data_IF_459189534675
#
_entry.id   IF_459189534675
#
_cell.length_a   1.000
_cell.length_b   1.000
_cell.length_c   1.000
_cell.angle_alpha   90.00
_cell.angle_beta   90.00
_cell.angle_gamma   90.00
#
_symmetry.space_group_name_H-M   'P 1'
#
loop_
_entity.id
_entity.type
_entity.pdbx_description
1 polymer ?
#
# COMPACT_ATOMS: atom_id res chain seq x y z
N UNK A 1 -32.87 -25.34 -41.74
CA UNK A 1 -31.72 -25.15 -42.12
C UNK A 1 -30.76 -23.61 -41.70
N UNK A 2 -29.64 -23.47 -40.77
CA UNK A 2 -28.91 -22.41 -40.66
C UNK A 2 -28.24 -21.83 -41.68
N UNK A 3 -27.85 -20.71 -42.39
CA UNK A 3 -27.05 -20.36 -42.19
C UNK A 3 -25.96 -19.26 -41.68
N UNK A 4 -24.74 -19.49 -41.53
CA UNK A 4 -23.80 -18.53 -41.04
C UNK A 4 -22.54 -18.61 -41.77
N UNK A 5 -22.10 -17.02 -41.50
CA UNK A 5 -20.72 -17.27 -42.50
C UNK A 5 -20.87 -17.75 -44.01
N UNK A 6 -21.53 -17.68 -44.57
CA UNK A 6 -21.80 -18.08 -45.87
C UNK A 6 -21.75 -19.90 -45.93
N UNK A 7 -21.95 -20.42 -44.91
CA UNK A 7 -22.67 -21.97 -45.22
C UNK A 7 -23.55 -22.28 -44.52
N UNK A 8 -23.91 -23.39 -44.62
CA UNK A 8 -25.45 -23.91 -44.53
C UNK A 8 -25.40 -25.19 -43.74
N UNK A 9 -26.08 -25.03 -42.62
CA UNK A 9 -26.05 -25.74 -41.98
C UNK A 9 -27.75 -26.72 -41.35
N UNK A 10 -27.48 -28.35 -41.33
CA UNK A 10 -28.54 -29.15 -40.81
C UNK A 10 -28.99 -28.93 -39.90
N UNK A 11 -30.37 -29.63 -39.26
CA UNK A 11 -30.72 -29.76 -37.74
C UNK A 11 -30.04 -30.11 -36.98
N UNK A 12 -29.52 -29.77 -36.17
CA UNK A 12 -28.60 -30.34 -35.06
C UNK A 12 -27.17 -30.69 -35.42
N UNK A 13 -26.53 -30.03 -36.29
CA UNK A 13 -25.10 -30.12 -36.56
C UNK A 13 -24.52 -28.49 -35.89
N UNK A 14 -23.38 -29.16 -35.12
CA UNK A 14 -22.34 -28.22 -34.35
C UNK A 14 -21.43 -27.86 -34.92
N UNK A 15 -20.85 -26.70 -34.66
CA UNK A 15 -19.59 -26.40 -35.17
C UNK A 15 -19.03 -24.87 -34.31
N UNK A 16 -17.79 -25.12 -34.97
CA UNK A 16 -17.43 -23.45 -33.98
C UNK A 16 -17.57 -22.38 -34.58
N UNK A 17 -17.84 -21.16 -33.99
CA UNK A 17 -17.77 -19.60 -35.10
C UNK A 17 -16.61 -19.06 -34.36
N UNK A 18 -16.27 -18.17 -35.56
CA UNK A 18 -14.98 -17.44 -35.39
C UNK A 18 -13.66 -18.10 -33.78
N UNK A 19 -13.81 -19.10 -33.75
CA UNK A 19 -12.80 -19.79 -32.81
C UNK A 19 -13.33 -19.55 -31.49
N UNK A 20 -13.87 -19.45 -30.60
CA UNK A 20 -14.81 -19.42 -29.40
C UNK A 20 -16.03 -19.81 -29.25
N UNK A 21 -16.73 -20.14 -29.70
CA UNK A 21 -18.30 -20.14 -29.38
C UNK A 21 -18.22 -21.83 -30.29
N UNK A 22 -18.68 -22.94 -29.48
CA UNK A 22 -19.78 -23.88 -30.33
C UNK A 22 -20.80 -23.63 -30.74
N UNK A 23 -21.49 -23.45 -31.86
CA UNK A 23 -22.58 -23.49 -32.19
C UNK A 23 -23.66 -24.52 -32.50
N UNK A 24 -24.72 -24.96 -32.31
CA UNK A 24 -25.97 -26.07 -32.23
C UNK A 24 -26.70 -24.67 -33.68
N UNK A 25 -27.20 -25.67 -34.77
CA UNK A 25 -27.99 -25.32 -35.44
C UNK A 25 -29.69 -25.71 -34.83
N UNK A 26 -30.30 -25.39 -34.72
CA UNK A 26 -31.96 -25.57 -34.35
C UNK A 26 -33.01 -25.36 -34.98
N UNK A 27 -33.49 -26.16 -35.68
CA UNK A 27 -34.91 -25.98 -36.88
C UNK A 27 -36.09 -26.72 -35.89
N UNK A 28 -37.01 -25.20 -35.79
CA UNK A 28 -38.40 -25.44 -34.98
C UNK A 28 -39.42 -26.36 -35.97
N UNK A 29 -40.75 -26.61 -35.27
CA UNK A 29 -41.98 -27.29 -36.11
C UNK A 29 -42.22 -26.34 -37.26
N UNK A 30 -42.41 -25.20 -37.17
CA UNK A 30 -42.98 -24.25 -37.76
C UNK A 30 -42.20 -23.91 -38.68
N UNK A 31 -41.08 -24.58 -39.34
CA UNK A 31 -40.02 -24.50 -39.78
C UNK A 31 -39.21 -23.47 -39.98
N UNK A 32 -38.67 -22.69 -39.02
CA UNK A 32 -38.28 -21.26 -38.48
C UNK A 32 -37.02 -22.41 -38.09
N UNK A 33 -35.38 -21.49 -38.51
CA UNK A 33 -34.34 -21.91 -38.13
C UNK A 33 -33.71 -20.78 -37.15
N UNK A 34 -32.23 -21.03 -35.91
CA UNK A 34 -31.86 -20.40 -34.98
C UNK A 34 -30.89 -20.97 -35.20
N UNK A 35 -29.65 -20.15 -34.60
CA UNK A 35 -28.02 -20.97 -33.79
C UNK A 35 -28.26 -20.57 -32.76
N UNK A 36 -27.80 -21.47 -31.56
CA UNK A 36 -27.65 -21.31 -30.16
C UNK A 36 -26.60 -21.71 -30.17
N UNK A 37 -25.65 -20.71 -29.42
CA UNK A 37 -24.33 -21.20 -28.44
C UNK A 37 -24.64 -22.06 -27.20
N UNK A 38 -23.71 -23.13 -27.92
CA UNK A 38 -23.88 -24.35 -26.44
C UNK A 38 -23.12 -24.61 -25.83
N UNK A 39 -21.70 -24.13 -25.76
CA UNK A 39 -20.68 -23.54 -25.08
C UNK A 39 -19.77 -22.85 -25.60
N UNK A 40 -18.21 -22.40 -24.97
CA UNK A 40 -17.31 -21.55 -25.53
C UNK A 40 -16.40 -22.30 -25.53
N UNK A 41 -14.89 -22.27 -26.39
CA UNK A 41 -13.82 -22.67 -26.90
C UNK A 41 -12.41 -22.00 -26.52
N UNK A 42 -11.57 -22.34 -25.32
CA UNK A 42 -10.36 -21.88 -25.35
C UNK A 42 -9.54 -21.45 -26.34
N UNK A 43 -9.00 -20.19 -26.21
CA UNK A 43 -7.44 -20.18 -27.30
C UNK A 43 -6.98 -21.79 -27.10
N UNK A 44 -6.42 -22.56 -26.41
CA UNK A 44 -6.23 -23.84 -26.76
C UNK A 44 -7.30 -24.92 -27.42
N UNK A 45 -7.95 -24.42 -27.13
CA UNK A 45 -9.30 -25.20 -27.97
C UNK A 45 -9.74 -26.26 -27.15
N UNK A 46 -9.85 -25.81 -25.69
CA UNK A 46 -10.75 -26.75 -24.61
C UNK A 46 -11.87 -26.06 -24.18
N UNK A 47 -13.05 -26.77 -24.43
CA UNK A 47 -14.46 -27.02 -24.39
C UNK A 47 -14.89 -26.52 -22.71
N UNK A 48 -15.90 -25.19 -22.51
CA UNK A 48 -16.05 -25.11 -21.66
C UNK A 48 -17.82 -24.88 -21.82
N UNK A 49 -18.40 -25.45 -20.66
CA UNK A 49 -19.80 -25.02 -20.58
C UNK A 49 -20.22 -24.21 -20.17
N UNK A 50 -21.57 -23.84 -21.02
CA UNK A 50 -21.90 -22.34 -20.59
C UNK A 50 -22.65 -22.49 -18.76
N UNK A 51 -22.19 -20.86 -17.99
CA UNK A 51 -22.16 -20.86 -16.69
C UNK A 51 -20.76 -21.54 -16.14
N UNK A 52 -19.50 -21.74 -17.05
CA UNK A 52 -18.69 -22.30 -16.41
C UNK A 52 -17.33 -21.65 -16.44
N UNK A 53 -16.65 -22.01 -15.68
CA UNK A 53 -15.31 -21.77 -15.71
C UNK A 53 -13.99 -22.63 -15.71
N UNK A 54 -12.96 -22.06 -16.00
CA UNK A 54 -12.07 -23.51 -16.49
C UNK A 54 -10.56 -22.13 -16.08
N UNK A 55 -9.19 -22.86 -15.75
CA UNK A 55 -8.62 -22.06 -15.65
C UNK A 55 -7.58 -23.17 -16.60
N UNK A 56 -6.55 -21.93 -17.21
CA UNK A 56 -5.81 -22.77 -18.52
C UNK A 56 -4.51 -22.11 -18.17
N UNK A 57 -3.55 -22.14 -17.44
CA UNK A 57 -2.23 -21.79 -17.62
C UNK A 57 -2.16 -20.60 -16.73
N UNK A 58 -1.76 -19.04 -17.68
CA UNK A 58 -1.90 -18.34 -16.33
C UNK A 58 -3.17 -17.41 -16.30
N UNK A 59 -4.40 -17.89 -17.41
CA UNK A 59 -5.64 -17.38 -17.75
C UNK A 59 -6.82 -18.31 -16.68
N UNK A 60 -7.74 -17.58 -16.52
CA UNK A 60 -8.98 -18.11 -15.78
C UNK A 60 -9.64 -17.75 -17.14
N UNK A 61 -10.81 -18.71 -17.90
CA UNK A 61 -11.80 -18.41 -18.98
C UNK A 61 -12.86 -18.75 -18.57
N UNK A 62 -14.16 -18.06 -18.05
CA UNK A 62 -15.32 -18.02 -18.03
C UNK A 62 -16.50 -17.77 -19.07
N UNK A 63 -17.11 -18.79 -19.15
CA UNK A 63 -18.34 -19.19 -20.52
C UNK A 63 -19.54 -18.26 -19.81
N UNK A 64 -19.93 -17.39 -19.64
CA UNK A 64 -20.90 -16.39 -19.23
C UNK A 64 -22.47 -16.98 -19.74
N UNK A 65 -23.28 -17.02 -18.47
CA UNK A 65 -24.91 -17.52 -19.13
C UNK A 65 -25.86 -16.18 -19.29
N UNK A 66 -27.02 -16.43 -20.22
CA UNK A 66 -27.87 -14.64 -20.54
C UNK A 66 -27.01 -14.56 -21.94
N UNK A 67 -26.35 -13.57 -22.16
CA UNK A 67 -25.21 -12.96 -23.38
C UNK A 67 -24.05 -13.95 -23.32
N UNK A 68 -24.00 -15.29 -23.65
CA UNK A 68 -22.86 -15.76 -24.17
C UNK A 68 -21.80 -15.33 -24.63
N UNK A 69 -20.91 -15.41 -23.47
CA UNK A 69 -18.82 -14.67 -23.73
C UNK A 69 -18.05 -15.21 -23.21
N UNK A 70 -16.89 -15.61 -23.89
CA UNK A 70 -15.89 -16.09 -23.29
C UNK A 70 -14.79 -14.90 -22.85
N UNK A 71 -14.68 -14.42 -21.13
CA UNK A 71 -14.17 -13.74 -20.48
C UNK A 71 -13.01 -14.17 -20.50
N UNK A 72 -11.94 -13.59 -19.88
CA UNK A 72 -10.28 -14.37 -19.52
C UNK A 72 -9.80 -12.95 -18.33
N UNK A 73 -9.86 -13.62 -17.21
CA UNK A 73 -8.76 -13.04 -16.28
C UNK A 73 -7.40 -13.57 -16.22
N UNK A 74 -7.06 -13.04 -15.12
CA UNK A 74 -5.23 -13.80 -14.85
C UNK A 74 -5.84 -14.59 -13.42
N UNK A 75 -5.75 -15.97 -13.85
CA UNK A 75 -5.29 -17.43 -13.40
C UNK A 75 -4.72 -17.16 -11.93
N UNK A 76 -4.10 -18.30 -11.39
CA UNK A 76 -3.52 -18.24 -10.11
C UNK A 76 -1.82 -17.89 -10.40
N UNK A 77 -1.78 -18.29 -11.61
CA UNK A 77 -0.16 -17.67 -11.87
C UNK A 77 0.13 -16.21 -12.68
N UNK A 78 -1.36 -15.66 -13.03
CA UNK A 78 -1.42 -14.64 -14.02
C UNK A 78 -0.64 -13.76 -13.90
N UNK A 79 -0.08 -12.95 -14.72
CA UNK A 79 0.98 -11.73 -14.20
C UNK A 79 -0.41 -10.56 -14.13
N UNK A 80 -0.17 -9.55 -12.98
CA UNK A 80 -0.29 -8.56 -12.69
C UNK A 80 -0.35 -7.68 -13.91
N UNK A 81 -0.98 -6.59 -14.20
CA UNK A 81 -1.20 -5.54 -15.14
C UNK A 81 -0.66 -6.14 -16.48
N UNK A 82 -1.08 -6.94 -17.15
CA UNK A 82 0.09 -8.25 -18.14
C UNK A 82 1.49 -8.47 -17.78
N UNK A 83 2.02 -7.77 -17.19
CA UNK A 83 3.45 -7.42 -17.03
C UNK A 83 4.34 -8.30 -15.44
N UNK A 84 4.23 -7.80 -14.84
CA UNK A 84 4.60 -8.07 -13.69
C UNK A 84 4.30 -10.37 -12.87
N UNK A 85 5.13 -10.80 -13.10
CA UNK A 85 4.47 -12.38 -12.33
C UNK A 85 4.48 -12.50 -11.11
N UNK A 86 3.81 -13.34 -10.84
CA UNK A 86 3.30 -13.84 -9.31
C UNK A 86 4.41 -13.65 -8.38
N UNK A 87 4.19 -12.88 -7.44
CA UNK A 87 5.65 -12.61 -6.40
C UNK A 87 6.50 -11.80 -6.64
N UNK A 88 6.48 -10.96 -7.90
CA UNK A 88 7.22 -10.19 -8.31
C UNK A 88 6.71 -8.49 -7.56
N UNK A 89 7.68 -8.05 -7.11
CA UNK A 89 8.18 -6.89 -6.08
C UNK A 89 8.42 -5.54 -7.58
N UNK A 90 7.81 -4.49 -7.64
CA UNK A 90 7.99 -3.54 -7.81
C UNK A 90 7.71 -2.15 -7.61
N UNK A 91 8.19 -1.18 -8.17
CA UNK A 91 8.13 0.54 -7.48
C UNK A 91 7.42 1.04 -8.11
N UNK A 92 6.12 1.99 -7.66
CA UNK A 92 5.58 2.66 -8.80
C UNK A 92 5.38 3.81 -7.57
N UNK A 93 5.74 5.26 -8.28
CA UNK A 93 5.64 6.81 -7.41
C UNK A 93 6.55 6.01 -6.20
N UNK A 94 6.11 5.90 -4.84
CA UNK A 94 5.80 6.07 -3.70
C UNK A 94 5.29 4.51 -3.01
N UNK A 95 4.93 3.86 -4.03
CA UNK A 95 4.43 2.62 -3.15
C UNK A 95 5.46 1.22 -3.77
N UNK A 96 5.79 0.31 -2.92
CA UNK A 96 6.41 -0.69 -3.40
C UNK A 96 5.06 -2.33 -3.30
N UNK A 97 5.23 -2.63 -4.84
CA UNK A 97 3.71 -2.95 -4.82
C UNK A 97 4.41 -4.60 -4.69
N UNK A 98 3.56 -5.49 -5.01
CA UNK A 98 3.46 -6.96 -5.10
C UNK A 98 2.62 -7.97 -5.88
N UNK A 99 3.02 -8.45 -6.82
CA UNK A 99 2.00 -9.42 -7.53
C UNK A 99 1.44 -10.35 -6.77
N UNK A 100 0.11 -10.53 -6.49
CA UNK A 100 -0.12 -11.54 -5.78
C UNK A 100 -1.07 -12.62 -7.03
N UNK A 101 -0.97 -14.10 -6.77
CA UNK A 101 -1.89 -14.65 -7.75
C UNK A 101 -3.31 -14.17 -7.73
N UNK A 102 -3.69 -14.49 -9.24
CA UNK A 102 -5.19 -14.26 -9.91
C UNK A 102 -4.79 -12.66 -10.28
N UNK A 103 -3.84 -12.02 -10.74
CA UNK A 103 -3.29 -10.86 -10.90
C UNK A 103 -3.73 -9.54 -9.77
N UNK A 104 -4.05 -10.26 -8.59
CA UNK A 104 -4.01 -9.35 -7.55
C UNK A 104 -2.53 -8.04 -7.28
N UNK A 105 -3.36 -6.79 -7.22
CA UNK A 105 -2.11 -5.97 -6.78
C UNK A 105 -2.35 -5.80 -5.26
N UNK A 106 -0.87 -5.97 -4.84
CA UNK A 106 -1.22 -4.93 -3.32
C UNK A 106 0.00 -4.51 -2.96
N UNK A 107 -0.28 -3.54 -1.86
CA UNK A 107 0.62 -2.85 -1.27
C UNK A 107 1.91 -3.35 -0.37
N UNK A 108 3.20 -3.34 -0.38
CA UNK A 108 3.89 -3.89 0.73
C UNK A 108 4.51 -3.11 1.43
N UNK A 109 4.73 -1.41 1.03
CA UNK A 109 5.58 -0.51 1.70
C UNK A 109 5.21 0.89 1.48
N UNK A 110 5.74 1.76 1.31
CA UNK A 110 5.62 3.36 0.89
C UNK A 110 6.93 3.66 1.11
N UNK A 111 7.42 5.14 -0.13
CA UNK A 111 8.61 5.43 0.02
C UNK A 111 8.32 6.65 0.63
N UNK A 112 9.60 7.76 1.73
CA UNK A 112 9.23 8.86 2.15
C UNK A 112 10.15 9.45 0.70
N UNK A 113 10.23 10.79 0.73
CA UNK A 113 10.52 11.96 -0.72
C UNK A 113 12.30 11.23 -0.52
N UNK A 114 13.06 11.25 0.64
CA UNK A 114 14.58 10.94 0.64
C UNK A 114 14.84 9.33 0.62
N UNK A 115 13.52 8.67 0.25
CA UNK A 115 14.14 7.57 0.23
C UNK A 115 13.62 5.99 0.88
N UNK A 116 13.46 6.58 2.78
CA UNK A 116 13.50 5.39 3.25
C UNK A 116 11.91 4.77 3.13
N UNK A 117 12.27 3.47 3.21
CA UNK A 117 11.15 2.39 2.98
C UNK A 117 10.45 2.12 4.46
N UNK A 118 8.79 2.31 4.11
CA UNK A 118 8.37 2.11 5.48
C UNK A 118 7.12 1.04 5.24
N UNK A 119 7.19 0.07 5.97
CA UNK A 119 6.02 -1.01 5.60
C UNK A 119 4.76 -1.14 5.85
N UNK A 120 4.01 -1.45 4.85
CA UNK A 120 2.19 -1.00 5.13
C UNK A 120 1.83 -1.63 6.94
N UNK A 121 1.25 -0.65 7.57
CA UNK A 121 0.80 -0.29 8.93
C UNK A 121 2.53 -0.23 9.71
N UNK A 122 3.16 -0.14 9.60
CA UNK A 122 4.42 0.25 10.14
C UNK A 122 4.28 1.86 10.18
N UNK A 123 5.08 2.23 10.72
CA UNK A 123 5.56 3.93 11.55
C UNK A 123 7.42 3.37 10.73
N UNK A 124 7.82 4.21 10.51
CA UNK A 124 9.82 4.35 10.18
C UNK A 124 10.04 6.24 10.65
N UNK A 125 11.41 6.27 11.52
CA UNK A 125 11.63 7.79 11.78
C UNK A 125 12.46 7.74 10.07
N UNK A 126 12.24 8.71 9.75
CA UNK A 126 12.77 9.70 8.05
C UNK A 126 13.80 10.45 8.67
N UNK A 127 15.05 10.61 7.74
CA UNK A 127 16.16 11.59 7.98
C UNK A 127 15.91 12.94 8.41
N UNK A 128 15.19 13.58 8.27
CA UNK A 128 14.20 14.77 8.40
C UNK A 128 13.76 14.47 10.09
N UNK A 129 13.86 13.49 10.90
CA UNK A 129 13.72 13.25 12.07
C UNK A 129 12.62 13.28 12.80
N UNK A 130 11.49 13.36 12.13
CA UNK A 130 10.17 12.51 12.51
C UNK A 130 9.40 11.12 11.89
N UNK A 131 8.41 10.83 12.18
CA UNK A 131 7.89 9.63 11.78
C UNK A 131 7.04 9.72 10.95
N UNK A 132 7.18 8.36 9.70
CA UNK A 132 6.42 8.55 8.88
C UNK A 132 5.14 6.88 8.97
N UNK A 133 4.34 7.24 8.55
CA UNK A 133 3.60 5.37 8.23
C UNK A 133 2.92 5.63 7.37
N UNK A 134 2.54 4.01 6.80
CA UNK A 134 2.15 4.07 5.65
C UNK A 134 0.99 3.31 5.81
N UNK A 135 -0.44 3.57 5.59
CA UNK A 135 -1.49 3.28 6.04
C UNK A 135 -2.53 3.15 5.16
N UNK A 136 -3.41 2.38 5.14
CA UNK A 136 -4.63 2.47 4.37
C UNK A 136 -6.11 3.46 5.31
N UNK A 137 -6.36 4.13 4.49
CA UNK A 137 -7.62 5.17 4.80
C UNK A 137 -8.84 5.50 3.91
N UNK A 138 -9.67 4.47 4.60
CA UNK A 138 -10.89 4.55 3.78
C UNK A 138 -10.82 3.90 1.91
N UNK A 139 -9.74 3.00 1.81
CA UNK A 139 -9.93 2.21 0.95
C UNK A 139 -8.31 2.98 0.19
N UNK A 140 -7.80 3.71 0.43
CA UNK A 140 -6.58 4.63 -0.41
C UNK A 140 -5.24 4.61 1.00
N UNK A 141 -4.54 4.39 -0.21
CA UNK A 141 -2.96 4.36 0.22
C UNK A 141 -2.75 6.36 0.77
N UNK A 142 -2.05 5.82 1.94
CA UNK A 142 -1.74 6.99 2.81
C UNK A 142 -0.31 7.00 3.49
N UNK A 143 0.36 7.94 2.97
CA UNK A 143 1.92 8.36 3.62
C UNK A 143 1.64 9.23 4.21
N UNK A 144 1.92 9.42 5.56
CA UNK A 144 1.90 10.77 6.29
C UNK A 144 2.71 10.38 7.86
N UNK A 145 2.73 11.62 8.62
CA UNK A 145 3.15 11.79 9.66
C UNK A 145 2.51 10.75 11.05
N UNK A 146 3.28 10.25 11.24
CA UNK A 146 3.17 8.99 12.31
C UNK A 146 2.66 9.87 13.82
N UNK A 147 1.56 9.92 13.80
CA UNK A 147 1.13 10.52 15.32
C UNK A 147 1.35 10.24 16.37
N UNK A 148 1.59 9.16 16.99
CA UNK A 148 1.74 8.49 17.52
C UNK A 148 2.95 7.89 17.59
N UNK A 149 3.82 8.33 17.65
CA UNK A 149 5.73 7.86 17.71
C UNK A 149 6.62 8.28 18.91
N UNK A 150 7.00 6.58 19.53
CA UNK A 150 8.21 7.62 20.86
C UNK A 150 9.41 8.08 20.24
N UNK A 151 9.70 8.55 20.88
CA UNK A 151 11.09 9.57 20.77
C UNK A 151 12.36 8.47 21.12
N UNK A 152 13.33 8.66 20.38
CA UNK A 152 14.55 7.87 20.86
C UNK A 152 15.67 9.39 20.90
N UNK A 153 16.14 9.30 22.31
CA UNK A 153 17.54 9.94 22.49
C UNK A 153 18.60 9.81 21.74
N UNK A 154 19.41 10.39 21.74
CA UNK A 154 21.10 10.95 21.50
C UNK A 154 21.73 9.75 21.67
N UNK A 155 21.63 8.94 22.78
CA UNK A 155 21.89 7.66 23.39
C UNK A 155 21.16 6.18 22.58
N UNK A 156 20.35 6.38 21.99
CA UNK A 156 19.34 5.20 21.68
C UNK A 156 18.27 4.14 22.64
N UNK A 157 17.94 5.41 23.72
CA UNK A 157 17.45 5.05 24.34
C UNK A 157 15.83 5.64 24.00
N UNK A 158 14.76 4.57 23.89
CA UNK A 158 13.40 5.20 23.80
C UNK A 158 12.24 5.66 25.16
N UNK A 159 11.93 7.22 24.15
CA UNK A 159 11.12 7.69 25.48
C UNK A 159 9.73 7.73 25.41
N UNK A 160 8.58 7.51 25.89
CA UNK A 160 7.07 7.51 25.12
C UNK A 160 6.88 9.40 25.42
N UNK A 161 6.01 9.49 24.68
CA UNK A 161 4.97 10.72 24.36
C UNK A 161 4.82 11.02 25.79
N UNK A 162 5.12 12.42 25.94
CA UNK A 162 5.18 13.31 27.63
C UNK A 162 6.24 13.14 28.17
N UNK A 163 6.93 12.00 28.08
CA UNK A 163 8.02 11.57 29.04
C UNK A 163 9.42 12.79 28.41
N UNK A 164 10.31 13.23 29.83
CA UNK A 164 11.28 14.02 29.97
C UNK A 164 12.09 13.91 29.70
N UNK A 165 13.59 14.04 29.90
CA UNK A 165 14.95 13.38 29.65
C UNK A 165 15.60 14.57 29.86
N UNK A 166 17.09 14.21 30.62
CA UNK A 166 18.25 15.60 30.17
C UNK A 166 19.31 14.93 29.44
N UNK A 167 19.52 15.77 28.07
CA UNK A 167 20.05 15.45 26.88
C UNK A 167 21.58 16.62 27.33
N UNK A 168 22.64 16.85 28.09
CA UNK A 168 23.48 17.31 28.87
C UNK A 168 23.07 18.46 29.39
N UNK A 169 23.19 19.89 29.31
CA UNK A 169 22.42 20.72 29.84
C UNK A 169 21.11 21.13 29.90
N UNK A 170 20.12 20.32 28.55
CA UNK A 170 19.41 20.39 28.48
C UNK A 170 17.91 19.41 28.98
N UNK A 171 16.59 20.13 29.64
CA UNK A 171 15.88 19.22 29.53
C UNK A 171 14.87 18.74 28.40
N UNK A 172 14.39 17.65 27.39
CA UNK A 172 13.68 17.46 27.15
C UNK A 172 12.79 17.12 26.93
N UNK A 173 11.78 17.04 26.03
CA UNK A 173 10.16 16.35 26.29
C UNK A 173 9.77 15.58 24.86
N UNK A 174 9.48 14.55 25.14
CA UNK A 174 8.99 13.83 23.70
C UNK A 174 7.66 14.46 23.55
N UNK A 175 7.48 14.80 21.97
CA UNK A 175 6.18 15.15 21.84
C UNK A 175 5.87 13.91 20.73
N UNK A 176 4.57 14.76 19.60
CA UNK A 176 3.83 13.37 19.02
C UNK A 176 5.39 13.64 17.74
N UNK A 177 5.26 12.88 16.38
CA UNK A 177 5.49 12.44 15.81
C UNK A 177 7.23 12.02 16.33
N UNK A 178 7.29 11.61 16.79
CA UNK A 178 8.35 10.65 17.38
C UNK A 178 9.89 12.08 17.37
N UNK A 179 9.36 13.65 17.13
CA UNK A 179 10.25 14.12 17.79
C UNK A 179 10.51 15.02 19.29
N UNK A 180 11.61 15.68 19.76
CA UNK A 180 11.45 15.78 20.68
C UNK A 180 11.75 17.50 20.87
N UNK A 181 11.52 18.21 22.10
CA UNK A 181 11.28 19.42 22.45
C UNK A 181 12.16 19.75 23.38
N UNK A 182 13.10 21.01 23.39
CA UNK A 182 13.78 21.09 24.34
C UNK A 182 12.82 22.46 25.28
N UNK A 183 12.46 21.91 26.55
CA UNK A 183 11.58 22.53 27.27
C UNK A 183 12.04 23.35 28.95
N UNK A 184 13.34 23.49 28.98
CA UNK A 184 14.40 23.94 29.73
C UNK A 184 15.53 23.64 29.52
N UNK A 185 16.76 23.61 30.91
CA UNK A 185 17.91 23.47 30.87
C UNK A 185 17.72 22.60 32.28
N UNK A 186 19.00 22.01 32.56
CA UNK A 186 19.07 21.30 33.93
C UNK A 186 20.89 21.53 34.29
N UNK A 187 20.57 21.93 35.46
CA UNK A 187 21.97 21.36 36.22
C UNK A 187 22.06 20.56 37.59
N UNK A 188 23.36 20.16 37.44
CA UNK A 188 23.59 19.20 37.99
C UNK A 188 23.40 19.46 39.68
N UNK A 189 23.37 19.41 40.57
CA UNK A 189 23.12 19.79 41.92
C UNK A 189 22.69 20.47 42.12
N UNK A 190 21.87 21.37 41.37
CA UNK A 190 20.90 22.84 41.39
C UNK A 190 19.41 22.33 41.00
N UNK A 191 18.88 21.89 40.22
CA UNK A 191 17.81 21.30 39.49
C UNK A 191 17.42 22.03 37.96
N UNK A 192 16.35 22.00 37.67
CA UNK A 192 15.21 22.70 36.72
C UNK A 192 15.56 24.33 36.03
N UNK A 193 15.97 24.67 35.08
CA UNK A 193 15.91 25.86 34.51
C UNK A 193 14.39 25.63 33.66
N UNK A 194 13.18 26.38 33.37
CA UNK A 194 12.30 26.75 32.54
C UNK A 194 13.14 27.63 31.26
N UNK A 195 12.48 27.49 29.93
CA UNK A 195 13.10 28.41 29.10
C UNK A 195 12.99 30.09 29.26
N UNK A 196 13.87 30.85 29.30
CA UNK A 196 13.77 32.12 29.01
C UNK A 196 14.14 32.45 30.53
N UNK A 197 14.32 31.64 31.47
CA UNK A 197 14.66 32.19 32.92
C UNK A 197 16.32 31.26 33.22
N UNK A 198 16.02 32.16 34.86
CA UNK A 198 17.95 32.24 35.36
C UNK A 198 17.91 31.52 36.80
N UNK A 199 18.65 31.04 37.16
CA UNK A 199 18.65 30.66 38.08
C UNK A 199 20.38 30.67 38.82
N UNK A 200 20.18 31.47 40.40
CA UNK A 200 21.39 31.56 40.71
C UNK A 200 21.77 30.50 42.16
N UNK A 201 23.37 30.01 41.86
CA UNK A 201 22.86 29.00 42.92
C UNK A 201 24.59 29.08 43.57
N UNK A 202 25.04 29.71 44.95
CA UNK A 202 26.10 30.29 45.00
C UNK A 202 26.93 31.39 44.45
N UNK A 203 27.90 31.59 43.94
CA UNK A 203 28.34 32.68 42.90
C UNK A 203 28.04 32.47 41.57
N UNK A 204 27.44 31.90 41.22
CA UNK A 204 26.80 31.18 39.31
C UNK A 204 25.42 31.63 39.36
N UNK A 205 25.82 32.45 38.17
CA UNK A 205 24.42 32.26 37.80
C UNK A 205 24.08 31.57 36.41
N UNK A 206 23.09 30.66 36.40
CA UNK A 206 22.57 29.60 35.23
C UNK A 206 21.77 30.54 34.47
N UNK A 207 21.83 30.42 33.48
CA UNK A 207 20.81 31.18 32.15
C UNK A 207 20.54 30.13 30.91
N UNK A 208 19.24 29.63 30.61
CA UNK A 208 18.10 28.59 30.06
C UNK A 208 17.74 29.92 28.44
N UNK A 209 18.56 30.11 27.42
CA UNK A 209 18.05 31.04 26.85
C UNK A 209 17.31 29.77 25.52
N UNK A 210 16.13 30.43 24.77
CA UNK A 210 15.88 30.53 24.03
C UNK A 210 15.45 31.57 22.41
N UNK A 211 16.16 32.11 21.54
CA UNK A 211 16.41 32.95 21.00
C UNK A 211 15.90 32.17 19.28
N UNK A 212 15.06 32.87 18.58
CA UNK A 212 14.62 32.09 17.15
C UNK A 212 14.87 30.96 17.35
N UNK A 213 14.58 29.57 18.23
CA UNK A 213 14.91 28.33 18.07
C UNK A 213 16.75 27.72 18.53
N UNK A 214 17.53 28.73 18.84
CA UNK A 214 18.52 28.65 19.06
C UNK A 214 18.42 28.73 20.72
N UNK A 215 18.79 27.42 21.08
CA UNK A 215 18.99 27.14 22.58
C UNK A 215 19.78 27.14 22.91
N UNK A 216 20.25 27.83 24.39
CA UNK A 216 21.75 28.38 24.96
C UNK A 216 21.74 28.28 26.29
N UNK A 217 22.40 27.23 26.73
CA UNK A 217 22.47 27.86 28.06
C UNK A 217 23.87 28.06 28.32
N UNK A 218 24.19 29.40 29.75
CA UNK A 218 25.12 29.95 29.60
C UNK A 218 25.43 29.83 31.56
N UNK A 219 26.55 30.00 31.76
CA UNK A 219 26.54 29.89 33.17
C UNK A 219 27.83 31.46 33.26
N UNK A 220 27.72 32.85 34.14
CA UNK A 220 28.21 33.51 34.41
C UNK A 220 28.34 33.06 35.69
N UNK A 221 29.52 34.50 36.80
CA UNK A 221 29.41 34.42 38.03
C UNK A 221 28.08 35.66 38.15
N UNK A 222 27.60 35.37 39.62
CA UNK A 222 26.41 36.31 40.14
C UNK A 222 27.08 37.49 40.55
N UNK A 223 26.77 38.94 40.34
CA UNK A 223 27.31 40.25 40.68
C UNK A 223 27.00 40.35 42.42
#
# INVERSE_FOLDING_TARGET
MCAHEGKQYTNGTTFISQGSFRMKCVTFKNLTSTLEVVSCITPAGIEIPIGSQLEEGDKVYECTSGNVTLKSTPGQNGKCRGTYSVGQEWIEDSFKLICEPYGKVSLKSCFSKEGTEIPLGEARRVPAGYAMECVMVNGNVALQTAKNFDCETGTGETKKIGETWNEGNFVRRCAHYGVSSIIGCYVDGVGSIGLNQNMTSGDLLYMCINQNDQFKFRTLRAQ
#
